data_IF_310479654036
#
_entry.id   IF_310479654036
#
_cell.length_a   1.000
_cell.length_b   1.000
_cell.length_c   1.000
_cell.angle_alpha   90.00
_cell.angle_beta   90.00
_cell.angle_gamma   90.00
#
_symmetry.space_group_name_H-M   'P 1'
#
loop_
_entity.id
_entity.type
_entity.pdbx_description
1 polymer ?
#
# COMPACT_ATOMS: atom_id res chain seq x y z
N UNK A 1 -7.33 36.18 -71.56
CA UNK A 1 -5.97 36.96 -70.84
C UNK A 1 -6.24 36.73 -69.24
N UNK A 2 -6.17 35.13 -68.91
CA UNK A 2 -6.43 34.70 -67.55
C UNK A 2 -5.21 34.64 -66.63
N UNK A 3 -5.26 35.74 -65.61
CA UNK A 3 -4.11 36.09 -64.58
C UNK A 3 -4.16 34.58 -63.69
N UNK A 4 -3.54 33.23 -63.23
CA UNK A 4 -3.46 32.44 -62.10
C UNK A 4 -2.79 32.99 -60.99
N UNK A 5 -3.98 33.16 -60.11
CA UNK A 5 -2.87 33.85 -58.55
C UNK A 5 -2.29 32.63 -58.00
N UNK A 6 -0.86 32.35 -57.89
CA UNK A 6 -0.17 31.30 -56.84
C UNK A 6 -0.55 31.57 -55.43
N UNK A 7 -1.30 30.69 -54.91
CA UNK A 7 -1.77 30.43 -53.11
C UNK A 7 -0.49 29.82 -52.34
N UNK A 8 0.57 30.32 -51.84
CA UNK A 8 1.40 29.78 -50.92
C UNK A 8 0.93 29.01 -49.88
N UNK A 9 0.90 27.88 -49.69
CA UNK A 9 -0.02 27.51 -48.30
C UNK A 9 1.40 27.47 -47.69
N UNK A 10 1.62 28.17 -46.78
CA UNK A 10 2.46 28.33 -45.55
C UNK A 10 2.07 26.88 -44.00
N UNK A 11 2.69 26.16 -44.30
CA UNK A 11 2.65 24.93 -43.46
C UNK A 11 2.80 25.43 -42.24
N UNK A 12 2.34 25.87 -41.41
CA UNK A 12 1.98 26.28 -40.01
C UNK A 12 2.76 24.50 -39.41
N UNK A 13 3.89 24.18 -38.81
CA UNK A 13 4.40 22.80 -38.47
C UNK A 13 3.40 23.32 -36.78
N UNK A 14 2.81 22.30 -36.35
CA UNK A 14 2.37 22.28 -34.86
C UNK A 14 3.87 22.32 -33.79
N UNK A 15 4.17 22.99 -33.41
CA UNK A 15 5.17 22.83 -32.33
C UNK A 15 4.80 21.71 -31.07
N UNK A 16 4.78 20.96 -30.71
CA UNK A 16 4.44 19.75 -30.00
C UNK A 16 5.88 19.92 -28.73
N UNK A 17 4.46 21.21 -27.69
CA UNK A 17 5.60 21.26 -26.44
C UNK A 17 5.36 19.63 -26.10
N UNK A 18 6.59 18.86 -25.74
CA UNK A 18 6.84 18.30 -24.69
C UNK A 18 6.63 18.40 -23.13
N UNK A 19 5.79 18.44 -22.59
CA UNK A 19 5.66 19.24 -20.69
C UNK A 19 6.62 17.77 -20.26
N UNK A 20 7.97 17.94 -20.27
CA UNK A 20 8.82 17.40 -19.39
C UNK A 20 8.08 17.44 -18.37
N UNK A 21 7.84 16.71 -17.63
CA UNK A 21 7.48 16.99 -16.45
C UNK A 21 8.36 16.44 -15.50
N UNK A 22 8.57 17.54 -14.17
CA UNK A 22 10.25 17.67 -13.82
C UNK A 22 10.29 16.43 -12.89
N UNK A 23 11.29 15.24 -13.23
CA UNK A 23 11.75 14.27 -13.16
C UNK A 23 12.22 14.57 -11.24
N UNK A 24 12.54 16.06 -11.00
CA UNK A 24 12.79 16.44 -9.73
C UNK A 24 12.34 16.19 -8.47
N UNK A 25 10.67 16.09 -8.97
CA UNK A 25 9.90 16.16 -7.68
C UNK A 25 10.02 14.76 -6.93
N UNK A 26 9.89 13.47 -7.45
CA UNK A 26 10.39 12.50 -6.83
C UNK A 26 11.07 11.81 -6.48
N UNK A 27 12.43 12.67 -6.76
CA UNK A 27 13.76 12.24 -6.28
C UNK A 27 13.96 13.19 -4.87
N UNK A 28 13.17 14.41 -4.68
CA UNK A 28 12.86 15.12 -3.42
C UNK A 28 12.40 14.55 -2.79
N UNK A 29 11.15 14.00 -3.12
CA UNK A 29 10.32 13.27 -1.85
C UNK A 29 10.94 11.71 -1.17
N UNK A 30 11.23 11.32 -1.76
CA UNK A 30 12.36 9.77 -1.26
C UNK A 30 13.32 10.49 -0.79
N UNK A 31 14.17 11.13 -0.85
CA UNK A 31 15.75 11.72 -0.26
C UNK A 31 14.97 12.27 0.74
N UNK A 32 13.92 13.63 1.01
CA UNK A 32 13.77 13.23 1.90
C UNK A 32 12.91 12.65 3.23
N UNK A 33 12.59 11.47 2.94
CA UNK A 33 11.70 10.56 3.53
C UNK A 33 13.01 9.77 4.38
N UNK A 34 13.91 9.60 3.69
CA UNK A 34 14.80 8.83 3.76
C UNK A 34 15.91 9.33 5.28
N UNK A 35 16.14 11.08 4.77
CA UNK A 35 16.72 11.64 5.94
C UNK A 35 15.47 11.67 6.96
N UNK A 36 14.60 12.09 7.18
CA UNK A 36 13.60 11.54 7.96
C UNK A 36 13.91 10.04 9.02
N UNK A 37 13.54 9.25 7.93
CA UNK A 37 13.93 8.01 8.61
C UNK A 37 15.14 7.51 9.60
N UNK A 38 16.46 8.05 8.95
CA UNK A 38 17.65 8.45 9.90
C UNK A 38 17.47 9.32 10.64
N UNK A 39 16.95 9.92 10.68
CA UNK A 39 16.58 11.13 11.82
C UNK A 39 16.06 10.38 12.93
N UNK A 40 14.91 9.98 12.94
CA UNK A 40 13.73 8.84 13.47
C UNK A 40 14.59 8.03 14.36
N UNK A 41 16.09 7.18 13.67
CA UNK A 41 16.48 5.98 14.20
C UNK A 41 17.52 6.80 14.79
N UNK A 42 18.19 7.94 14.54
CA UNK A 42 18.86 8.68 15.64
C UNK A 42 18.47 8.95 16.61
N UNK A 43 17.37 9.53 16.59
CA UNK A 43 16.48 10.02 18.18
C UNK A 43 16.38 8.83 18.96
N UNK A 44 16.02 7.10 18.33
CA UNK A 44 15.52 6.19 19.26
C UNK A 44 16.82 6.13 19.80
N UNK A 45 18.19 5.93 19.16
CA UNK A 45 19.82 5.77 19.54
C UNK A 45 19.76 6.90 20.78
N UNK A 46 19.53 8.23 20.81
CA UNK A 46 19.70 9.15 21.50
C UNK A 46 18.45 9.06 22.77
N UNK A 47 18.02 7.96 23.03
CA UNK A 47 16.45 8.03 23.80
C UNK A 47 15.59 8.92 23.60
N UNK A 48 15.79 9.70 22.47
CA UNK A 48 14.52 11.06 22.68
C UNK A 48 13.36 10.35 21.77
N UNK A 49 12.83 9.65 22.54
CA UNK A 49 11.70 8.40 21.90
C UNK A 49 10.01 9.64 21.62
N UNK A 50 9.77 10.51 22.63
CA UNK A 50 8.72 10.86 21.86
C UNK A 50 9.27 11.70 20.48
N UNK A 51 10.57 12.37 19.95
CA UNK A 51 10.60 12.29 19.04
C UNK A 51 10.71 11.54 17.71
N UNK A 52 11.71 10.35 18.46
CA UNK A 52 11.06 9.32 17.26
C UNK A 52 9.85 8.90 17.00
N UNK A 53 8.76 8.85 17.92
CA UNK A 53 7.63 8.15 17.59
C UNK A 53 7.10 9.21 16.63
N UNK A 54 6.73 10.74 16.67
CA UNK A 54 6.43 11.59 16.03
C UNK A 54 7.01 11.54 14.50
N UNK A 55 8.17 11.20 14.23
CA UNK A 55 8.89 11.20 12.91
C UNK A 55 8.38 9.95 12.35
N UNK A 56 8.20 8.74 12.97
CA UNK A 56 7.81 7.38 12.70
C UNK A 56 6.79 7.28 12.35
N UNK A 57 5.70 7.98 12.79
CA UNK A 57 4.17 8.28 12.53
C UNK A 57 3.93 9.33 11.98
N UNK A 58 4.31 10.14 11.37
CA UNK A 58 4.78 10.76 9.94
C UNK A 58 4.58 10.05 8.49
N UNK A 59 5.84 9.45 8.91
CA UNK A 59 6.02 8.22 7.71
C UNK A 59 5.12 6.72 7.73
N UNK A 60 5.00 5.97 8.77
CA UNK A 60 3.71 5.16 9.05
C UNK A 60 2.53 5.24 8.46
N UNK A 61 2.17 6.49 8.37
CA UNK A 61 0.96 7.13 7.90
C UNK A 61 1.24 8.14 6.13
N UNK A 62 2.17 7.61 5.40
CA UNK A 62 2.74 7.63 3.91
C UNK A 62 3.25 6.27 3.78
N UNK A 63 2.73 4.76 4.44
CA UNK A 63 2.49 4.04 4.33
C UNK A 63 4.34 3.51 4.22
N UNK A 64 5.19 4.02 4.87
CA UNK A 64 6.25 3.54 4.78
C UNK A 64 6.50 2.44 5.62
N UNK A 65 6.70 0.93 5.47
CA UNK A 65 6.74 -0.12 6.19
C UNK A 65 7.71 -0.16 7.00
N UNK A 66 8.96 -0.06 6.70
CA UNK A 66 10.27 0.23 8.21
C UNK A 66 9.47 1.31 9.15
N UNK A 67 9.34 2.31 8.69
CA UNK A 67 8.48 3.11 9.62
C UNK A 67 7.15 2.51 10.34
N UNK A 68 6.34 1.83 10.04
CA UNK A 68 5.09 1.09 10.65
C UNK A 68 5.61 0.51 11.62
N UNK A 69 6.98 -0.57 11.25
CA UNK A 69 7.36 -1.41 12.21
C UNK A 69 7.57 -0.55 13.35
N UNK A 70 9.11 0.52 13.18
CA UNK A 70 9.77 0.81 13.95
C UNK A 70 8.33 1.53 15.34
N UNK A 71 7.46 2.22 14.57
CA UNK A 71 6.34 2.71 15.17
C UNK A 71 5.68 1.42 16.05
N UNK A 72 5.31 0.70 15.82
CA UNK A 72 4.52 -0.41 16.30
C UNK A 72 5.29 -1.12 17.48
N UNK A 73 7.23 -1.54 17.70
CA UNK A 73 7.67 -1.09 18.44
C UNK A 73 7.56 -0.34 19.39
N UNK A 74 7.47 0.69 19.37
CA UNK A 74 8.14 1.73 20.34
C UNK A 74 6.32 2.35 21.03
N UNK A 75 5.46 1.85 20.20
CA UNK A 75 3.81 1.88 20.76
C UNK A 75 3.77 0.44 22.11
N UNK A 76 4.42 -0.91 21.41
CA UNK A 76 4.46 -2.12 22.19
C UNK A 76 5.27 -1.94 23.69
N UNK A 77 6.17 -1.02 23.65
CA UNK A 77 7.22 -0.71 24.39
C UNK A 77 7.05 0.32 26.06
N UNK A 78 5.79 1.25 25.13
CA UNK A 78 5.41 2.42 25.96
C UNK A 78 6.65 3.59 26.02
N UNK A 79 7.33 3.67 24.81
CA UNK A 79 8.67 4.33 24.60
C UNK A 79 8.07 5.54 24.04
N UNK A 80 8.22 6.90 24.27
CA UNK A 80 7.78 7.75 23.88
C UNK A 80 6.45 8.33 23.99
N UNK A 81 5.63 7.31 24.05
CA UNK A 81 3.88 7.48 24.82
C UNK A 81 3.51 6.28 25.35
N UNK A 82 2.34 6.60 26.43
CA UNK A 82 2.19 5.48 27.07
C UNK A 82 1.55 4.49 25.59
N UNK A 83 1.84 2.90 26.64
CA UNK A 83 1.99 2.01 25.74
C UNK A 83 0.38 1.41 25.23
N UNK A 84 0.17 1.50 24.11
CA UNK A 84 -0.96 1.02 23.39
C UNK A 84 -1.01 -0.08 22.43
N UNK A 85 -0.86 -1.38 22.71
CA UNK A 85 -1.29 -2.72 22.21
C UNK A 85 -1.95 -2.62 20.77
N UNK A 86 -2.82 -2.23 20.82
CA UNK A 86 -4.22 -2.13 19.52
C UNK A 86 -3.55 -1.43 18.74
N UNK A 87 -3.05 -0.22 19.09
CA UNK A 87 -2.12 0.65 17.85
C UNK A 87 -1.08 -0.07 17.32
N UNK A 88 -0.23 -0.39 18.35
CA UNK A 88 0.96 -1.10 18.20
C UNK A 88 0.57 -2.30 16.83
N UNK A 89 -0.55 -3.25 17.19
CA UNK A 89 -0.47 -4.18 16.44
C UNK A 89 -1.32 -4.03 15.11
N UNK A 90 -1.95 -2.64 14.99
CA UNK A 90 -2.25 -2.14 13.53
C UNK A 90 -0.91 -1.71 12.95
N UNK A 91 0.04 -1.33 13.58
CA UNK A 91 1.55 -0.76 12.61
C UNK A 91 2.09 -1.70 12.76
N UNK A 92 2.19 -2.61 12.77
CA UNK A 92 2.95 -4.11 13.17
C UNK A 92 2.21 -5.35 11.87
N UNK A 93 1.07 -5.10 11.57
CA UNK A 93 0.36 -6.20 10.46
C UNK A 93 0.35 -5.34 9.34
N UNK A 94 -0.02 -3.78 8.86
CA UNK A 94 0.18 -2.74 7.82
C UNK A 94 1.53 -2.76 7.59
N UNK A 95 2.65 -3.39 8.51
CA UNK A 95 4.02 -3.02 8.51
C UNK A 95 4.09 -4.60 7.72
N UNK A 96 4.29 -6.06 8.06
CA UNK A 96 3.79 -6.96 7.49
C UNK A 96 3.29 -7.28 6.41
N UNK A 97 2.17 -6.52 6.23
CA UNK A 97 1.34 -6.95 4.66
C UNK A 97 2.60 -6.00 4.02
N UNK A 98 3.35 -4.78 3.87
CA UNK A 98 4.10 -4.09 3.01
C UNK A 98 5.26 -4.83 3.37
N UNK A 99 5.35 -5.98 3.68
CA UNK A 99 6.48 -7.19 3.32
C UNK A 99 7.75 -7.23 4.64
N UNK A 100 7.71 -6.18 5.66
CA UNK A 100 8.54 -6.36 6.76
C UNK A 100 8.11 -7.92 7.54
N UNK A 101 9.16 -8.80 7.13
CA UNK A 101 8.83 -10.06 8.02
C UNK A 101 8.58 -9.67 9.12
N UNK A 102 9.88 -9.21 9.72
CA UNK A 102 10.06 -9.45 11.46
C UNK A 102 8.81 -8.69 12.34
N UNK A 103 7.94 -8.14 11.20
CA UNK A 103 6.78 -7.11 11.59
C UNK A 103 5.71 -8.64 11.73
N UNK A 104 5.56 -10.13 11.42
CA UNK A 104 4.56 -11.30 11.47
C UNK A 104 5.42 -11.61 13.06
N UNK A 105 6.07 -11.80 13.60
CA UNK A 105 6.59 -12.04 14.94
C UNK A 105 5.96 -11.34 15.90
N UNK A 106 6.11 -9.57 15.44
CA UNK A 106 6.08 -8.89 16.61
C UNK A 106 4.87 -9.18 16.90
N UNK A 107 3.78 -9.03 15.69
CA UNK A 107 1.83 -9.10 15.80
C UNK A 107 1.53 -10.28 16.47
N UNK A 108 2.22 -11.10 15.72
CA UNK A 108 2.16 -12.16 16.91
C UNK A 108 1.72 -12.33 18.63
N UNK A 109 3.16 -11.67 18.95
CA UNK A 109 3.36 -11.34 20.27
C UNK A 109 2.16 -10.39 20.45
N UNK A 110 1.73 -9.63 19.92
CA UNK A 110 1.34 -8.65 20.43
C UNK A 110 -0.60 -9.08 20.30
N UNK A 111 -0.79 -9.93 19.61
CA UNK A 111 -2.33 -10.61 19.74
C UNK A 111 -2.24 -11.38 20.62
N UNK A 112 -1.50 -11.80 21.78
CA UNK A 112 -1.48 -12.75 22.80
C UNK A 112 -2.04 -11.75 24.00
N UNK A 113 -1.89 -10.57 23.63
CA UNK A 113 -2.12 -8.92 24.49
C UNK A 113 -3.23 -8.74 24.64
N UNK A 114 -4.14 -8.76 23.37
CA UNK A 114 -5.37 -8.51 23.24
C UNK A 114 -6.26 -8.96 23.37
N UNK A 115 -7.68 -9.09 23.56
CA UNK A 115 -8.88 -9.67 23.42
C UNK A 115 -9.18 -9.39 21.98
N UNK A 116 -10.30 -10.37 21.68
CA UNK A 116 -10.78 -10.72 20.47
C UNK A 116 -11.43 -9.92 20.00
N UNK A 117 -12.17 -8.84 20.42
CA UNK A 117 -12.77 -7.50 20.05
C UNK A 117 -12.03 -6.87 19.53
N UNK A 118 -10.51 -6.48 19.98
CA UNK A 118 -9.27 -5.52 19.98
C UNK A 118 -9.07 -6.22 18.74
N UNK A 119 -8.98 -7.39 18.25
CA UNK A 119 -8.35 -8.03 17.48
C UNK A 119 -9.26 -7.84 15.77
N UNK A 120 -10.80 -8.02 16.37
CA UNK A 120 -11.65 -7.35 15.18
C UNK A 120 -11.46 -6.63 14.69
N UNK A 121 -11.84 -5.36 15.61
CA UNK A 121 -12.11 -3.84 14.97
C UNK A 121 -10.63 -3.26 14.47
N UNK A 122 -9.27 -3.60 15.12
CA UNK A 122 -8.07 -3.68 14.36
C UNK A 122 -7.94 -4.09 12.66
N UNK A 123 -8.81 -5.56 12.70
CA UNK A 123 -8.98 -6.24 11.42
C UNK A 123 -9.64 -4.91 10.37
N UNK A 124 -10.59 -4.66 10.87
CA UNK A 124 -11.67 -3.90 10.31
C UNK A 124 -10.75 -2.51 9.66
N UNK A 125 -10.09 -2.10 10.68
CA UNK A 125 -9.69 -1.07 10.60
C UNK A 125 -8.37 -0.77 9.33
N UNK A 126 -7.79 -1.93 9.73
CA UNK A 126 -6.42 -2.35 8.22
C UNK A 126 -7.38 -2.46 6.73
N UNK A 127 -8.42 -3.47 6.85
CA UNK A 127 -9.20 -3.67 5.82
C UNK A 127 -9.52 -1.86 5.21
N UNK A 128 -10.12 -1.27 5.69
CA UNK A 128 -11.09 -0.03 5.74
C UNK A 128 -9.85 0.58 5.05
N UNK A 129 -8.92 0.65 5.50
CA UNK A 129 -7.56 1.78 5.11
C UNK A 129 -7.03 1.40 4.39
N UNK A 130 -6.81 0.17 3.51
CA UNK A 130 -6.18 -0.69 2.32
C UNK A 130 -6.97 -0.59 1.46
N UNK A 131 -8.52 -0.43 1.40
CA UNK A 131 -9.59 0.27 0.30
C UNK A 131 -9.73 1.85 0.34
N UNK A 132 -9.34 2.78 1.41
CA UNK A 132 -9.22 3.80 1.42
C UNK A 132 -8.08 4.73 -0.04
N UNK A 133 -7.09 3.30 0.86
CA UNK A 133 -5.48 3.61 -0.62
C UNK A 133 -6.03 3.48 -1.80
N UNK A 134 -6.66 2.11 -1.98
CA UNK A 134 -6.90 1.79 -3.61
C UNK A 134 -7.87 2.86 -3.98
N UNK A 135 -8.81 3.58 -3.61
CA UNK A 135 -9.31 4.34 -3.86
C UNK A 135 -9.12 5.82 -4.33
N UNK A 136 -8.15 5.83 -3.64
CA UNK A 136 -6.94 7.33 -4.26
C UNK A 136 -6.19 6.66 -4.94
N UNK A 137 -5.65 5.39 -5.77
CA UNK A 137 -4.99 5.46 -6.67
C UNK A 137 -3.31 4.32 -6.33
N UNK A 138 -3.56 3.93 -4.74
CA UNK A 138 -2.41 3.19 -4.60
C UNK A 138 -2.47 2.41 -4.80
N UNK A 139 -1.75 1.55 -6.05
CA UNK A 139 -1.67 0.44 -6.73
C UNK A 139 -0.99 -0.81 -5.10
N UNK A 140 -0.44 -0.46 -4.69
CA UNK A 140 0.67 -1.17 -3.87
C UNK A 140 -0.13 -1.91 -2.77
N UNK A 141 -1.39 -0.95 -2.06
CA UNK A 141 -2.54 -1.62 -1.27
C UNK A 141 -2.98 -2.83 -1.94
N UNK A 142 -3.25 -2.91 -3.49
CA UNK A 142 -3.71 -4.39 -4.07
C UNK A 142 -3.56 -5.52 -3.15
N UNK A 143 -1.63 -5.51 -3.14
CA UNK A 143 -1.13 -6.63 -2.89
C UNK A 143 -1.50 -6.79 -1.66
N UNK A 144 -1.22 -5.78 -0.70
CA UNK A 144 -1.73 -5.70 0.78
C UNK A 144 -3.04 -6.18 0.92
N UNK A 145 -4.37 -6.07 0.34
CA UNK A 145 -5.45 -6.31 0.90
C UNK A 145 -5.59 -7.78 0.49
N UNK A 146 -4.63 -8.21 -0.45
CA UNK A 146 -5.18 -9.45 -1.19
C UNK A 146 -4.40 -10.12 0.18
N UNK A 147 -3.51 -9.95 0.55
CA UNK A 147 -2.61 -11.08 1.58
C UNK A 147 -3.29 -10.61 3.04
N UNK A 148 -3.71 -9.15 3.21
CA UNK A 148 -4.61 -9.12 4.25
C UNK A 148 -5.99 -10.67 4.27
N UNK A 149 -6.11 -10.49 3.30
CA UNK A 149 -7.48 -11.69 3.14
C UNK A 149 -7.08 -13.01 3.30
N UNK A 150 -5.88 -13.61 2.93
CA UNK A 150 -5.00 -14.95 2.81
C UNK A 150 -4.75 -15.18 4.21
N UNK A 151 -3.84 -13.88 4.88
CA UNK A 151 -3.16 -14.55 6.11
C UNK A 151 -3.87 -13.98 7.49
N UNK A 152 -4.57 -12.46 7.27
CA UNK A 152 -4.73 -11.54 8.77
C UNK A 152 -6.33 -12.21 9.34
N UNK A 153 -7.15 -12.45 8.92
CA UNK A 153 -8.33 -12.67 9.11
C UNK A 153 -8.42 -14.07 9.82
N UNK A 154 -9.26 -14.73 10.97
CA UNK A 154 -9.35 -15.21 11.85
C UNK A 154 -9.16 -17.00 10.58
N UNK A 155 -10.52 -16.60 10.06
CA UNK A 155 -10.20 -18.05 9.15
C UNK A 155 -10.25 -16.89 7.19
N UNK A 156 -8.84 -17.52 6.90
CA UNK A 156 -8.31 -17.06 5.45
C UNK A 156 -9.98 -17.04 4.15
N UNK A 157 -9.96 -16.07 3.44
CA UNK A 157 -10.49 -15.66 2.61
C UNK A 157 -9.89 -15.72 1.27
N UNK A 158 -9.75 -17.17 1.02
CA UNK A 158 -9.48 -17.11 -0.44
C UNK A 158 -9.89 -16.59 -1.60
N UNK A 159 -11.40 -16.08 -1.59
CA UNK A 159 -12.09 -15.92 -2.78
C UNK A 159 -11.11 -14.53 -2.64
N UNK A 160 -11.74 -13.77 -1.90
CA UNK A 160 -11.57 -12.12 -2.13
C UNK A 160 -9.53 -11.92 -2.07
N UNK A 161 -8.62 -13.45 -1.76
CA UNK A 161 -7.52 -13.28 -1.45
C UNK A 161 -7.10 -13.11 -3.28
N UNK A 162 -7.66 -13.95 -3.91
CA UNK A 162 -7.60 -14.51 -5.77
C UNK A 162 -8.41 -13.48 -6.47
N UNK A 163 -9.48 -12.85 -5.70
CA UNK A 163 -10.06 -11.60 -6.72
C UNK A 163 -8.69 -10.23 -6.65
N UNK A 164 -8.10 -10.10 -5.37
CA UNK A 164 -7.08 -8.56 -5.34
C UNK A 164 -5.77 -8.96 -6.14
N UNK A 165 -5.56 -10.42 -5.65
CA UNK A 165 -4.33 -10.73 -6.53
C UNK A 165 -4.39 -10.87 -7.77
N UNK A 166 -5.88 -10.84 -8.42
CA UNK A 166 -6.22 -10.98 -9.53
C UNK A 166 -5.84 -9.71 -10.68
N UNK A 167 -6.61 -8.71 -9.69
CA UNK A 167 -6.61 -7.39 -10.20
C UNK A 167 -4.99 -6.70 -9.97
N UNK A 168 -4.31 -7.21 -8.87
CA UNK A 168 -2.77 -6.65 -8.95
C UNK A 168 -1.85 -7.16 -9.88
N UNK A 169 -2.35 -8.72 -10.62
CA UNK A 169 -1.49 -9.08 -11.73
C UNK A 169 -2.12 -8.47 -13.20
N UNK A 170 -3.18 -7.99 -13.41
CA UNK A 170 -3.44 -7.06 -14.67
C UNK A 170 -2.76 -5.89 -14.13
N UNK A 171 -2.50 -5.11 -13.14
CA UNK A 171 -1.89 -3.93 -13.33
C UNK A 171 -0.03 -4.39 -13.05
N UNK A 172 0.33 -5.61 -13.36
CA UNK A 172 1.82 -6.01 -13.39
C UNK A 172 2.40 -5.72 -12.41
N UNK A 173 1.57 -6.00 -10.71
CA UNK A 173 2.43 -6.23 -9.87
C UNK A 173 3.59 -7.14 -9.24
N UNK A 174 4.61 -6.51 -9.20
CA UNK A 174 5.69 -8.17 -8.86
C UNK A 174 5.18 -8.78 -7.39
N UNK A 175 5.11 -10.06 -8.45
CA UNK A 175 4.60 -11.47 -7.45
C UNK A 175 3.29 -11.81 -7.43
N UNK A 176 2.52 -10.59 -8.03
CA UNK A 176 1.05 -10.51 -8.27
C UNK A 176 0.30 -12.30 -8.54
N UNK A 177 1.23 -12.21 -10.13
CA UNK A 177 0.84 -13.74 -11.03
C UNK A 177 0.71 -14.85 -9.47
N UNK A 178 1.83 -14.80 -9.70
CA UNK A 178 2.57 -16.16 -8.49
C UNK A 178 1.59 -16.31 -7.59
N UNK A 179 1.15 -15.08 -6.68
CA UNK A 179 0.20 -15.43 -5.34
C UNK A 179 -0.96 -15.78 -5.82
N UNK A 180 -1.58 -15.09 -7.14
CA UNK A 180 -2.77 -15.76 -7.78
C UNK A 180 -2.81 -16.79 -7.66
N UNK A 181 -1.88 -17.62 -8.30
CA UNK A 181 -1.84 -18.92 -8.96
C UNK A 181 -2.09 -20.12 -8.21
N UNK A 182 -1.16 -19.65 -6.33
CA UNK A 182 -1.15 -20.10 -5.37
C UNK A 182 -2.23 -20.22 -4.61
N UNK A 183 -3.07 -18.89 -5.00
CA UNK A 183 -4.25 -19.14 -3.85
C UNK A 183 -5.41 -19.70 -4.65
N UNK A 184 -5.27 -19.81 -6.06
CA UNK A 184 -6.18 -19.97 -6.73
C UNK A 184 -6.49 -21.57 -6.55
N UNK A 185 -5.62 -22.50 -5.75
CA UNK A 185 -6.02 -23.48 -5.39
C UNK A 185 -7.07 -23.98 -4.42
N UNK A 186 -7.09 -22.78 -3.55
CA UNK A 186 -8.32 -22.99 -2.59
C UNK A 186 -9.18 -22.79 -2.07
N UNK A 187 -9.65 -21.83 -4.21
CA UNK A 187 -11.04 -21.55 -4.04
C UNK A 187 -11.31 -22.57 -5.09
N UNK A 188 -12.89 -22.58 -4.65
CA UNK A 188 -13.61 -23.11 -5.38
C UNK A 188 -13.88 -23.22 -6.91
N UNK A 189 -13.52 -23.98 -7.52
CA UNK A 189 -13.67 -23.93 -9.12
C UNK A 189 -14.82 -23.19 -10.19
N UNK A 190 -16.41 -23.68 -9.23
CA UNK A 190 -17.30 -23.02 -9.52
C UNK A 190 -17.49 -21.43 -9.77
N UNK A 191 -16.68 -21.31 -8.79
CA UNK A 191 -16.48 -19.51 -8.43
C UNK A 191 -15.63 -19.06 -8.82
N UNK A 192 -14.51 -19.54 -9.80
CA UNK A 192 -13.48 -18.66 -10.52
C UNK A 192 -14.17 -17.79 -11.38
N UNK A 193 -14.86 -18.03 -12.30
CA UNK A 193 -15.61 -17.60 -13.44
C UNK A 193 -16.11 -15.97 -12.70
N UNK A 194 -16.85 -16.32 -11.79
CA UNK A 194 -17.78 -15.11 -11.25
C UNK A 194 -16.38 -14.05 -10.26
N UNK A 195 -15.79 -14.84 -9.87
CA UNK A 195 -14.46 -13.99 -9.66
C UNK A 195 -13.22 -12.90 -10.37
N UNK A 196 -13.14 -13.98 -11.47
CA UNK A 196 -12.69 -12.93 -12.70
C UNK A 196 -13.62 -11.34 -13.22
N UNK A 197 -14.85 -12.45 -13.52
CA UNK A 197 -15.80 -11.16 -13.57
C UNK A 197 -15.38 -9.68 -12.68
N UNK A 198 -15.64 -10.32 -11.39
CA UNK A 198 -16.02 -9.02 -10.79
C UNK A 198 -14.29 -8.30 -10.45
N UNK A 199 -13.26 -9.16 -10.96
CA UNK A 199 -11.66 -8.59 -11.02
C UNK A 199 -12.00 -7.33 -12.02
N UNK A 200 -12.27 -7.70 -13.18
CA UNK A 200 -12.91 -7.19 -14.52
C UNK A 200 -13.46 -5.86 -14.19
N UNK A 201 -14.32 -6.09 -13.55
CA UNK A 201 -15.20 -4.56 -13.77
C UNK A 201 -14.63 -3.71 -12.42
N UNK A 202 -13.64 -4.19 -11.49
CA UNK A 202 -13.25 -3.38 -10.32
C UNK A 202 -11.94 -2.48 -11.45
N UNK A 203 -11.07 -3.78 -11.66
CA UNK A 203 -9.51 -2.99 -12.69
C UNK A 203 -10.41 -2.43 -14.44
N UNK A 204 -11.34 -2.10 -14.24
CA UNK A 204 -11.61 -1.04 -15.14
C UNK A 204 -11.78 0.24 -14.60
N UNK A 205 -12.66 -0.07 -13.38
CA UNK A 205 -12.79 1.24 -12.24
C UNK A 205 -11.65 1.80 -12.44
N UNK A 206 -10.69 1.18 -11.77
CA UNK A 206 -9.61 1.47 -10.68
C UNK A 206 -8.76 2.12 -12.02
N UNK A 207 -8.61 1.75 -12.97
CA UNK A 207 -7.68 2.17 -14.17
C UNK A 207 -8.23 3.55 -14.79
N UNK A 208 -9.09 3.79 -14.41
CA UNK A 208 -9.49 5.55 -14.41
C UNK A 208 -8.84 6.27 -13.85
N UNK A 209 -8.45 6.19 -12.60
CA UNK A 209 -8.02 6.60 -11.42
C UNK A 209 -6.64 7.15 -12.04
N UNK A 210 -6.67 8.65 -11.85
CA UNK A 210 -5.29 8.77 -12.15
C UNK A 210 -4.49 9.35 -10.82
#
# INVERSE_FOLDING_TARGET
MCFKTLIIAVRVLPYLLVLMAPANLALSDITTSNMTFAEAVQAVKDKNYRHAVNLFELQANAAQHDAQYNLALLLKSGKGRPRNYQQALYWAWSAYLGGIEPAKNLSKDIMSLLPDDALKLTRKKIEETLLDRIDIGDKSALMELALFYEELLEEPNFEEAYLWYSIASAFLLEGAIIARDEVEVSVEMKLIVELQNRASEIFDTLSTIK
#
